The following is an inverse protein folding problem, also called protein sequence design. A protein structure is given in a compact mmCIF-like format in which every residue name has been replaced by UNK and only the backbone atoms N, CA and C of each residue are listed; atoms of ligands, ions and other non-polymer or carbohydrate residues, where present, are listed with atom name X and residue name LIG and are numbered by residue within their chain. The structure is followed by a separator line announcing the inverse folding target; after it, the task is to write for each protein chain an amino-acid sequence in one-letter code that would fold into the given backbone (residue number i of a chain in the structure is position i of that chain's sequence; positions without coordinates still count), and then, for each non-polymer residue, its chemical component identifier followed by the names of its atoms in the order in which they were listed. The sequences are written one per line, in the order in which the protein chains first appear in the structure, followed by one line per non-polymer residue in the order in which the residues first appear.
data_IF_917031105585
#
_entry.id   IF_917031105585
#
_cell.length_a   1.000
_cell.length_b   1.000
_cell.length_c   1.000
_cell.angle_alpha   90.00
_cell.angle_beta   90.00
_cell.angle_gamma   90.00
#
_symmetry.space_group_name_H-M   'P 1'
#
loop_
_entity.id
_entity.type
_entity.pdbx_description
1 polymer ?
#
# COMPACT_ATOMS: atom_id res chain seq x y z
N UNK A 1 -5.58 13.55 -20.81
CA UNK A 1 -4.86 13.62 -19.87
C UNK A 1 -3.71 12.83 -20.02
N UNK A 2 -2.52 13.51 -20.04
CA UNK A 2 -1.39 13.16 -20.66
C UNK A 2 -0.98 11.85 -19.89
N UNK A 3 -0.89 11.00 -20.71
CA UNK A 3 0.25 9.22 -19.94
C UNK A 3 1.37 9.84 -19.75
N UNK A 4 1.69 9.53 -18.80
CA UNK A 4 3.56 10.31 -18.19
C UNK A 4 3.97 8.68 -17.43
N UNK A 5 5.27 8.38 -17.73
CA UNK A 5 5.80 7.78 -17.49
C UNK A 5 6.09 7.88 -15.58
N UNK A 6 5.68 6.82 -14.98
CA UNK A 6 6.56 6.99 -13.53
C UNK A 6 7.23 6.58 -13.16
N UNK A 7 8.30 7.55 -12.61
CA UNK A 7 9.34 6.23 -11.90
C UNK A 7 9.28 6.22 -10.13
N UNK A 8 9.87 4.96 -10.04
CA UNK A 8 9.38 4.33 -8.39
C UNK A 8 10.76 4.45 -7.98
N UNK A 9 11.30 5.03 -6.73
CA UNK A 9 12.43 4.73 -6.55
C UNK A 9 12.21 4.54 -5.03
N UNK A 10 12.83 3.29 -4.80
CA UNK A 10 12.87 2.79 -3.22
C UNK A 10 13.44 1.67 -2.49
N UNK A 11 13.32 1.13 -1.51
CA UNK A 11 13.72 -0.03 -0.92
C UNK A 11 12.52 -0.95 -0.53
N UNK A 12 12.89 -2.19 -0.56
CA UNK A 12 11.89 -3.26 -0.06
C UNK A 12 12.52 -3.78 0.64
N UNK A 13 11.90 -4.16 1.85
CA UNK A 13 12.26 -5.61 2.58
C UNK A 13 11.31 -7.14 3.05
N UNK A 14 11.36 -7.82 2.98
CA UNK A 14 10.52 -8.78 2.99
C UNK A 14 11.08 -10.01 4.24
N UNK A 15 10.05 -9.98 5.07
CA UNK A 15 10.26 -11.34 6.60
C UNK A 15 8.71 -11.86 6.27
N UNK A 16 9.03 -12.81 7.52
CA UNK A 16 8.05 -13.76 7.57
C UNK A 16 7.25 -13.40 8.94
N UNK A 17 5.70 -13.64 8.99
CA UNK A 17 5.40 -13.39 10.48
C UNK A 17 3.73 -14.15 9.85
N UNK A 18 3.75 -15.64 10.27
CA UNK A 18 2.59 -16.10 9.66
C UNK A 18 2.10 -16.17 8.19
N UNK A 19 2.44 -14.72 7.29
CA UNK A 19 2.38 -15.20 5.63
C UNK A 19 4.28 -14.18 5.31
N UNK A 20 4.62 -14.61 4.21
CA UNK A 20 5.36 -13.52 3.63
C UNK A 20 5.00 -12.27 3.66
N UNK A 21 5.59 -10.96 4.03
CA UNK A 21 5.07 -9.87 4.42
C UNK A 21 6.34 -9.39 3.80
N UNK A 22 5.64 -8.12 2.77
CA UNK A 22 6.86 -7.33 1.87
C UNK A 22 6.21 -5.89 2.11
N UNK A 23 7.26 -4.96 2.72
CA UNK A 23 6.97 -3.52 3.02
C UNK A 23 7.93 -2.93 2.09
N UNK A 24 7.33 -1.71 1.18
CA UNK A 24 7.75 -1.59 0.43
C UNK A 24 7.59 0.35 0.20
N UNK A 25 8.69 1.04 0.79
CA UNK A 25 8.84 2.45 0.67
C UNK A 25 9.21 2.72 -0.64
N UNK A 26 9.04 3.97 -0.76
CA UNK A 26 9.21 4.47 -2.53
C UNK A 26 8.70 6.06 -2.10
N UNK A 27 9.49 6.97 -3.10
CA UNK A 27 9.15 7.68 -3.81
C UNK A 27 8.64 7.84 -5.25
N UNK A 28 7.65 8.46 -5.51
CA UNK A 28 7.02 8.34 -6.91
C UNK A 28 7.61 9.00 -7.50
N UNK A 29 8.27 9.59 -9.02
CA UNK A 29 8.34 10.57 -9.66
C UNK A 29 7.63 10.52 -11.14
N UNK A 30 7.46 11.92 -11.51
CA UNK A 30 6.88 11.67 -12.94
C UNK A 30 8.14 11.71 -14.18
N UNK A 31 8.66 11.13 -15.06
CA UNK A 31 9.23 12.12 -15.76
C UNK A 31 8.73 12.44 -16.76
N UNK A 32 9.22 14.30 -17.35
CA UNK A 32 9.30 15.04 -18.15
C UNK A 32 9.39 14.68 -19.03
N UNK A 33 10.22 14.01 -19.57
CA UNK A 33 10.55 13.26 -21.05
C UNK A 33 10.88 11.82 -20.98
N UNK A 34 10.42 10.38 -22.06
CA UNK A 34 10.39 9.55 -22.05
C UNK A 34 11.88 9.32 -21.68
N UNK A 35 12.43 8.10 -20.86
CA UNK A 35 13.21 8.04 -20.65
C UNK A 35 14.48 8.76 -19.69
N UNK A 36 13.63 9.46 -19.69
CA UNK A 36 14.50 11.02 -18.47
C UNK A 36 14.87 10.93 -17.46
N UNK A 37 15.37 9.75 -16.61
CA UNK A 37 15.26 9.70 -15.43
C UNK A 37 16.11 10.98 -14.49
N UNK A 38 16.94 11.32 -14.96
CA UNK A 38 17.92 12.78 -14.23
C UNK A 38 16.30 14.05 -13.94
N UNK A 39 15.73 14.07 -15.24
CA UNK A 39 14.82 15.09 -15.20
C UNK A 39 13.52 15.10 -14.24
N UNK A 40 13.54 13.36 -13.68
CA UNK A 40 12.48 12.97 -12.47
C UNK A 40 12.06 14.13 -11.49
N UNK A 41 10.62 14.51 -11.74
CA UNK A 41 10.43 15.08 -10.48
C UNK A 41 9.30 14.41 -9.72
N UNK A 42 9.68 14.71 -8.15
CA UNK A 42 8.64 13.57 -7.41
C UNK A 42 6.92 14.26 -7.55
N UNK A 43 6.34 13.29 -7.90
CA UNK A 43 4.41 13.78 -7.61
C UNK A 43 3.94 14.05 -6.35
N UNK A 44 4.73 14.00 -4.94
CA UNK A 44 4.67 14.31 -3.80
C UNK A 44 5.44 14.18 -3.32
N UNK A 45 6.57 15.11 -3.36
CA UNK A 45 7.67 16.15 -2.31
C UNK A 45 7.35 15.32 -1.14
N UNK A 46 8.02 15.46 -0.39
CA UNK A 46 8.38 15.46 0.91
C UNK A 46 7.68 14.09 1.44
N UNK A 47 6.75 13.19 0.74
CA UNK A 47 6.23 12.10 1.10
C UNK A 47 6.45 10.95 0.23
N UNK A 48 6.66 9.91 1.47
CA UNK A 48 7.20 8.46 0.79
C UNK A 48 5.54 7.52 1.23
N UNK A 49 5.63 6.80 -0.03
CA UNK A 49 4.49 5.79 -0.01
C UNK A 49 5.11 4.83 0.45
N UNK A 50 4.09 4.27 1.33
CA UNK A 50 4.46 2.88 2.01
C UNK A 50 3.48 1.91 1.64
N UNK A 51 4.25 0.65 1.24
CA UNK A 51 3.22 -0.70 1.08
C UNK A 51 3.43 -1.72 1.44
N UNK A 52 2.30 -2.58 1.94
CA UNK A 52 2.55 -3.68 2.94
C UNK A 52 1.58 -4.42 1.89
N UNK A 53 2.03 -5.53 1.10
CA UNK A 53 1.89 -6.63 0.58
C UNK A 53 2.11 -8.31 1.35
N UNK A 54 1.54 -8.94 1.13
CA UNK A 54 1.32 -10.48 0.89
C UNK A 54 0.91 -11.05 0.08
N UNK A 55 1.82 -11.86 -0.56
CA UNK A 55 1.42 -13.04 -1.60
C UNK A 55 -0.11 -14.35 -0.86
N UNK A 56 -1.48 -13.99 -1.29
CA UNK A 56 -2.45 -14.57 -1.22
C UNK A 56 -3.13 -15.67 -2.05
N UNK A 57 -3.50 -16.81 -1.58
CA UNK A 57 -4.40 -17.99 -2.10
C UNK A 57 -5.63 -17.93 -1.42
N UNK A 58 -6.65 -18.51 -2.18
CA UNK A 58 -8.02 -18.30 -1.85
C UNK A 58 -8.15 -19.36 -0.48
N UNK A 59 -7.09 -20.32 -0.01
CA UNK A 59 -7.81 -21.09 0.79
C UNK A 59 -6.62 -20.67 1.92
N UNK A 60 -5.82 -19.35 1.85
CA UNK A 60 -4.89 -19.27 2.99
C UNK A 60 -4.65 -17.79 3.19
N UNK A 61 -6.10 -17.13 2.11
CA UNK A 61 -6.70 -15.39 2.20
C UNK A 61 -6.47 -15.24 3.70
N UNK A 62 -7.19 -15.87 4.50
CA UNK A 62 -7.89 -15.72 5.99
C UNK A 62 -6.53 -15.44 6.73
N UNK A 63 -5.34 -16.06 6.63
CA UNK A 63 -4.44 -16.59 7.47
C UNK A 63 -3.44 -15.47 6.84
N UNK A 64 -3.42 -14.64 6.09
CA UNK A 64 -2.60 -13.62 5.44
C UNK A 64 -3.21 -12.64 5.90
N UNK A 65 -4.53 -12.22 5.45
CA UNK A 65 -5.21 -11.11 6.11
C UNK A 65 -5.33 -10.94 7.37
N UNK A 66 -5.13 -12.18 8.51
CA UNK A 66 -5.08 -11.63 9.92
C UNK A 66 -3.42 -11.64 10.07
N UNK A 67 -2.50 -11.68 9.45
CA UNK A 67 -1.04 -11.39 9.63
C UNK A 67 -0.36 -10.12 9.12
N UNK A 68 -1.01 -10.08 7.95
CA UNK A 68 -1.30 -8.42 7.70
C UNK A 68 -1.73 -7.37 8.63
N UNK A 69 -3.06 -7.61 8.84
CA UNK A 69 -3.59 -6.65 9.51
C UNK A 69 -2.85 -6.64 10.98
N UNK A 70 -2.29 -7.56 11.83
CA UNK A 70 -1.42 -7.57 13.09
C UNK A 70 0.07 -6.81 13.11
N UNK A 71 0.45 -7.07 11.43
CA UNK A 71 1.68 -6.39 11.15
C UNK A 71 1.19 -5.03 11.16
N UNK A 72 0.17 -4.41 10.68
CA UNK A 72 -0.59 -2.99 10.33
C UNK A 72 -0.48 -2.13 11.67
N UNK A 73 -1.45 -2.97 12.91
CA UNK A 73 -1.31 -2.61 13.87
C UNK A 73 -0.36 -2.23 14.82
N UNK A 74 0.65 -3.05 14.51
CA UNK A 74 2.38 -3.13 15.02
C UNK A 74 2.63 -1.81 14.45
N UNK A 75 2.72 -1.16 13.18
CA UNK A 75 3.21 -0.10 12.68
C UNK A 75 2.24 1.31 13.08
N UNK A 76 0.68 0.97 13.66
CA UNK A 76 0.30 2.06 13.89
C UNK A 76 0.71 3.36 14.62
N UNK A 77 1.36 3.26 15.52
CA UNK A 77 2.26 4.44 16.04
C UNK A 77 2.99 5.07 15.41
N UNK A 78 3.58 4.63 14.34
CA UNK A 78 5.02 5.36 13.16
C UNK A 78 4.05 5.60 12.23
N UNK A 79 2.71 4.79 11.42
CA UNK A 79 2.36 4.93 10.40
C UNK A 79 0.73 4.87 9.95
N UNK A 80 0.40 5.75 9.82
CA UNK A 80 -1.22 5.50 9.03
C UNK A 80 -0.76 4.72 8.04
N UNK A 81 -1.45 3.35 8.16
CA UNK A 81 -1.83 2.57 6.73
C UNK A 81 -3.45 2.43 6.67
N UNK A 82 -3.69 2.21 4.83
CA UNK A 82 -5.38 2.47 4.83
C UNK A 82 -5.27 1.24 3.56
N UNK A 83 -5.84 1.14 3.51
CA UNK A 83 -6.45 0.02 1.71
C UNK A 83 -5.95 0.73 0.35
N UNK A 84 -5.52 0.33 -0.15
CA UNK A 84 -4.96 0.84 -1.22
C UNK A 84 -6.62 1.06 -2.57
N UNK A 85 -6.30 2.65 -2.42
CA UNK A 85 -7.14 3.37 -3.35
C UNK A 85 -8.51 3.85 -2.03
N UNK A 86 -8.27 3.07 -0.80
CA UNK A 86 -8.91 4.00 -0.01
C UNK A 86 -8.45 5.48 0.46
N UNK A 87 -8.23 6.38 0.06
CA UNK A 87 -7.76 7.26 0.51
C UNK A 87 -8.50 7.84 2.06
N UNK A 88 -8.32 7.13 3.07
CA UNK A 88 -8.49 7.12 4.33
C UNK A 88 -8.06 9.31 4.95
N UNK A 89 -8.61 9.85 4.52
CA UNK A 89 -8.55 10.79 5.69
C UNK A 89 -8.29 10.66 6.63
N UNK A 90 -7.13 10.78 7.66
CA UNK A 90 -7.28 10.38 9.03
C UNK A 90 -8.30 9.37 9.55
N UNK A 91 -8.23 8.03 9.42
CA UNK A 91 -8.50 7.09 9.94
C UNK A 91 -7.84 6.50 11.63
N UNK A 92 -8.69 6.81 12.63
CA UNK A 92 -8.07 6.63 13.63
C UNK A 92 -7.19 5.01 14.08
N UNK A 93 -7.30 3.80 13.56
CA UNK A 93 -7.08 2.46 13.88
C UNK A 93 -6.75 1.72 12.81
N UNK A 94 -6.06 0.80 12.51
CA UNK A 94 -5.74 0.14 11.19
C UNK A 94 -6.52 -0.89 11.33
N UNK A 95 -7.13 -1.35 12.40
CA UNK A 95 -8.25 -2.37 12.76
C UNK A 95 -9.60 -1.80 11.31
N UNK A 96 -10.04 -0.90 11.45
CA UNK A 96 -10.97 0.27 10.64
C UNK A 96 -10.20 -0.23 9.06
N UNK A 97 -9.10 -0.30 8.66
CA UNK A 97 -8.95 -0.61 7.59
C UNK A 97 -8.95 -2.25 6.98
N UNK A 98 -8.04 -2.71 8.08
CA UNK A 98 -8.39 -4.41 7.50
C UNK A 98 -9.98 -4.82 7.55
N UNK A 99 -10.69 -4.01 8.19
CA UNK A 99 -12.40 -4.23 8.29
C UNK A 99 -12.33 -4.22 6.80
N UNK A 100 -12.12 -3.02 6.08
CA UNK A 100 -12.07 -2.30 4.75
C UNK A 100 -11.88 -3.27 3.97
N UNK A 101 -10.43 -4.04 4.13
CA UNK A 101 -9.86 -5.26 3.28
C UNK A 101 -11.00 -6.15 3.32
N UNK A 102 -11.89 -7.04 4.58
CA UNK A 102 -12.59 -8.28 4.42
C UNK A 102 -14.02 -8.03 3.99
N UNK A 103 -14.34 -6.38 4.15
CA UNK A 103 -15.99 -6.04 3.52
C UNK A 103 -15.38 -6.07 1.83
N UNK A 104 -15.71 -7.23 0.88
CA UNK A 104 -15.86 -7.74 0.02
C UNK A 104 -17.41 -8.41 0.02
N UNK A 105 -18.69 -7.92 -0.34
CA UNK A 105 -19.63 -8.49 -0.02
C UNK A 105 -20.91 -7.32 -0.31
N UNK A 106 -21.60 -7.11 -1.33
CA UNK A 106 -23.43 -6.51 -1.48
C UNK A 106 -22.69 -5.53 -2.59
N UNK A 107 -22.46 -5.77 -3.71
CA UNK A 107 -22.95 -5.19 -4.80
C UNK A 107 -24.29 -5.38 -5.43
N UNK A 108 -25.34 -5.02 -4.52
CA UNK A 108 -26.98 -5.37 -5.41
C UNK A 108 -27.25 -3.76 -5.01
N UNK A 109 -28.09 -3.41 -6.00
CA UNK A 109 -28.92 -1.99 -6.10
C UNK A 109 -28.13 -0.97 -6.40
N UNK A 110 -28.59 -0.23 -7.75
CA UNK A 110 -29.64 0.32 -8.74
C UNK A 110 -29.89 -0.27 -9.78
#
# INVERSE_FOLDING_TARGET
MNDHELLRVGFSFNFYRGAQITVTVSSINKMLKLHATDEAVPVTPGIQMVEVTAPAAAETYTEVAAAVSSFCEYLAPLLHLSKPGISTGVVPTAAAAAASLMSDGGGTTL
#
